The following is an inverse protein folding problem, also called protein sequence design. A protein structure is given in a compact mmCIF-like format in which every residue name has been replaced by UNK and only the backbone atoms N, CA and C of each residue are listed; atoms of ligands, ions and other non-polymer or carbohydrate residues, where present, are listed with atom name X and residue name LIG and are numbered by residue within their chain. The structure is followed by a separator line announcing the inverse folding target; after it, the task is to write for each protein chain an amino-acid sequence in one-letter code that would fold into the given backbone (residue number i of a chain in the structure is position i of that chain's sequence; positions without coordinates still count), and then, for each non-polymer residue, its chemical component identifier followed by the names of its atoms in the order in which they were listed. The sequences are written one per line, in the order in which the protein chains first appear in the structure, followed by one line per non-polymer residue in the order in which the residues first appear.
data_IF_081162552193
#
_entry.id   IF_081162552193
#
_cell.length_a   1.000
_cell.length_b   1.000
_cell.length_c   1.000
_cell.angle_alpha   90.00
_cell.angle_beta   90.00
_cell.angle_gamma   90.00
#
_symmetry.space_group_name_H-M   'P 1'
#
loop_
_entity.id
_entity.type
_entity.pdbx_description
1 polymer ?
#
# COMPACT_ATOMS: atom_id res chain seq x y z
N UNK A 1 29.30 -47.03 29.69
CA UNK A 1 28.83 -46.96 27.89
C UNK A 1 29.49 -45.87 27.25
N UNK A 2 30.73 -46.56 26.42
CA UNK A 2 31.44 -44.77 26.11
C UNK A 2 30.12 -44.29 24.96
N UNK A 3 30.04 -42.77 24.90
CA UNK A 3 29.00 -42.67 23.57
C UNK A 3 29.90 -42.56 22.63
N UNK A 4 29.56 -43.32 21.09
CA UNK A 4 30.06 -42.37 20.00
C UNK A 4 29.78 -41.00 19.82
N UNK A 5 30.38 -40.81 19.59
CA UNK A 5 30.39 -39.08 19.03
C UNK A 5 30.46 -39.00 17.19
N UNK A 6 29.02 -38.90 16.73
CA UNK A 6 28.88 -38.72 15.64
C UNK A 6 29.18 -37.03 15.21
N UNK A 7 30.36 -37.11 13.72
CA UNK A 7 30.40 -35.71 13.72
C UNK A 7 29.12 -35.35 12.02
N UNK A 8 28.62 -34.51 11.59
CA UNK A 8 27.89 -34.47 10.34
C UNK A 8 28.09 -33.18 10.03
N UNK A 9 28.92 -32.90 9.15
CA UNK A 9 29.03 -31.96 7.81
C UNK A 9 28.29 -31.69 7.05
N UNK A 10 27.30 -30.42 7.09
CA UNK A 10 26.48 -30.02 5.72
C UNK A 10 26.51 -28.76 5.35
N UNK A 11 27.03 -29.43 3.78
CA UNK A 11 27.94 -28.02 3.26
C UNK A 11 26.78 -27.14 3.15
N UNK A 12 26.95 -25.55 3.53
CA UNK A 12 26.30 -24.43 3.37
C UNK A 12 26.51 -23.63 2.05
N UNK A 13 25.75 -23.65 1.02
CA UNK A 13 26.18 -22.79 0.04
C UNK A 13 24.83 -21.86 -0.02
N UNK A 14 25.04 -20.55 -1.22
CA UNK A 14 23.63 -19.30 -0.82
C UNK A 14 23.14 -20.23 -2.53
N UNK A 15 21.41 -19.60 -2.08
CA UNK A 15 20.47 -19.79 -3.12
C UNK A 15 19.63 -19.01 -3.21
N UNK A 16 18.99 -18.61 -4.20
CA UNK A 16 17.53 -18.17 -4.08
C UNK A 16 16.59 -18.61 -4.50
N UNK A 17 15.25 -18.20 -4.14
CA UNK A 17 14.01 -18.80 -4.36
C UNK A 17 13.23 -17.58 -4.75
N UNK A 18 12.58 -18.06 -5.80
CA UNK A 18 11.32 -17.14 -6.57
C UNK A 18 10.13 -17.23 -5.56
N UNK A 19 9.84 -16.47 -5.39
CA UNK A 19 7.97 -16.76 -4.57
C UNK A 19 6.96 -16.99 -5.47
N UNK A 20 6.29 -18.03 -4.75
CA UNK A 20 5.09 -18.98 -5.83
C UNK A 20 4.30 -18.36 -5.98
N UNK A 21 4.01 -16.69 -5.82
CA UNK A 21 2.99 -15.91 -6.15
C UNK A 21 3.34 -15.83 -7.89
N UNK A 22 4.58 -16.14 -8.91
CA UNK A 22 4.87 -15.75 -10.07
C UNK A 22 5.21 -14.06 -10.48
N UNK A 23 5.86 -13.55 -9.09
CA UNK A 23 6.64 -12.37 -9.17
C UNK A 23 7.81 -12.32 -9.43
N UNK A 24 8.42 -10.96 -9.86
CA UNK A 24 10.05 -11.37 -9.64
C UNK A 24 10.87 -10.74 -7.85
N UNK A 25 10.02 -11.39 -7.07
CA UNK A 25 10.76 -11.44 -6.16
C UNK A 25 11.04 -12.73 -5.47
N UNK A 26 12.37 -12.53 -4.67
CA UNK A 26 13.31 -13.42 -4.38
C UNK A 26 13.75 -13.83 -2.95
N UNK A 27 13.74 -14.96 -2.34
CA UNK A 27 13.96 -15.44 -1.44
C UNK A 27 15.73 -15.33 -1.35
N UNK A 28 16.71 -14.87 -0.43
CA UNK A 28 18.02 -15.16 -0.46
C UNK A 28 18.17 -16.13 0.78
N UNK A 29 18.83 -17.46 0.55
CA UNK A 29 19.01 -18.35 1.41
C UNK A 29 20.74 -18.56 1.59
N UNK A 30 21.32 -19.11 2.70
CA UNK A 30 22.44 -19.65 3.10
C UNK A 30 22.13 -21.56 4.10
N UNK A 31 22.20 -22.19 2.74
CA UNK A 31 22.01 -23.41 3.70
C UNK A 31 20.29 -23.43 4.35
N UNK A 32 20.26 -23.99 4.89
CA UNK A 32 18.64 -23.38 5.37
C UNK A 32 18.19 -21.83 6.06
N UNK A 33 19.20 -21.15 6.36
CA UNK A 33 19.19 -19.88 6.92
C UNK A 33 18.51 -18.95 5.92
N UNK A 34 17.64 -17.92 6.16
CA UNK A 34 17.26 -17.30 5.34
C UNK A 34 18.06 -16.03 5.47
N UNK A 35 18.27 -15.10 4.86
CA UNK A 35 19.24 -14.10 4.91
C UNK A 35 18.20 -12.79 4.89
N UNK A 36 18.12 -11.73 5.40
CA UNK A 36 17.67 -10.30 5.64
C UNK A 36 18.74 -9.46 5.72
N UNK A 37 17.96 -8.08 4.99
CA UNK A 37 18.83 -6.73 5.29
C UNK A 37 17.74 -5.94 6.18
N UNK A 38 18.75 -5.03 7.46
CA UNK A 38 18.49 -3.85 8.02
C UNK A 38 17.68 -2.88 7.74
N UNK A 39 17.00 -1.78 7.28
CA UNK A 39 16.46 -0.87 6.51
C UNK A 39 16.13 0.70 7.35
N UNK A 40 16.51 -0.18 8.63
CA UNK A 40 16.41 0.97 9.92
C UNK A 40 15.39 1.39 10.97
N UNK A 41 15.45 2.44 10.99
CA UNK A 41 13.74 1.74 12.73
C UNK A 41 13.24 3.61 12.44
N UNK A 42 13.03 3.50 11.26
CA UNK A 42 11.92 4.91 10.97
C UNK A 42 10.62 4.51 11.40
N UNK A 43 9.84 5.14 12.07
CA UNK A 43 8.20 5.59 12.16
C UNK A 43 8.31 4.35 13.33
N UNK A 44 9.11 4.00 13.98
CA UNK A 44 9.09 3.07 15.43
C UNK A 44 9.18 3.31 16.45
N UNK A 45 9.10 4.52 16.51
CA UNK A 45 9.49 5.15 18.11
C UNK A 45 7.94 4.68 19.03
N UNK A 46 8.20 3.96 20.05
CA UNK A 46 7.63 2.97 21.03
C UNK A 46 6.59 1.81 20.71
N UNK A 47 7.45 1.72 19.56
CA UNK A 47 6.94 -0.08 18.90
C UNK A 47 7.46 -1.33 19.75
N UNK A 48 8.57 -1.03 20.25
CA UNK A 48 9.21 -1.96 20.56
C UNK A 48 8.63 -2.63 22.10
N UNK A 49 8.89 -3.99 22.22
CA UNK A 49 8.44 -4.38 23.46
C UNK A 49 9.73 -3.97 24.24
N UNK A 50 8.67 -3.86 25.53
CA UNK A 50 9.53 -3.75 26.53
C UNK A 50 8.73 -4.42 27.86
N UNK A 51 9.31 -4.55 29.26
CA UNK A 51 9.02 -5.22 30.31
C UNK A 51 7.08 -5.30 30.45
N UNK A 52 6.27 -3.81 29.98
CA UNK A 52 5.30 -3.52 30.40
C UNK A 52 4.12 -4.35 29.16
N UNK A 53 4.82 -4.34 28.14
CA UNK A 53 3.87 -4.70 27.18
C UNK A 53 3.82 -6.14 26.79
N UNK A 54 4.02 -7.20 27.49
CA UNK A 54 3.76 -9.25 27.13
C UNK A 54 4.73 -9.42 25.91
N UNK A 55 6.02 -8.93 25.37
CA UNK A 55 6.22 -8.76 24.02
C UNK A 55 5.81 -9.17 23.03
N UNK A 56 4.36 -8.08 23.20
CA UNK A 56 3.45 -7.57 21.57
C UNK A 56 4.39 -6.68 21.04
N UNK A 57 5.05 -6.86 19.87
CA UNK A 57 5.34 -5.80 19.03
C UNK A 57 4.47 -5.15 17.51
N UNK A 58 3.53 -3.95 17.90
CA UNK A 58 2.73 -3.60 16.97
C UNK A 58 3.71 -3.35 15.53
N UNK A 59 2.97 -3.97 14.79
CA UNK A 59 3.23 -3.07 13.13
C UNK A 59 3.35 -2.16 12.96
N UNK A 60 4.64 -1.19 12.60
CA UNK A 60 4.25 0.05 12.46
C UNK A 60 3.86 0.32 11.00
N UNK A 61 3.80 1.61 10.39
CA UNK A 61 3.44 1.84 8.88
C UNK A 61 4.48 1.62 8.16
N UNK A 62 3.54 0.67 7.12
CA UNK A 62 3.84 0.34 5.97
C UNK A 62 5.10 1.32 5.40
N UNK A 63 6.22 1.57 5.03
CA UNK A 63 7.28 1.83 4.12
C UNK A 63 6.52 1.78 2.50
N UNK A 64 6.37 2.60 1.72
CA UNK A 64 5.93 2.73 0.29
C UNK A 64 7.05 1.64 -0.32
N UNK A 65 6.05 0.60 -1.37
CA UNK A 65 7.30 -0.40 -1.78
C UNK A 65 8.21 0.18 -2.61
N UNK A 66 7.84 1.40 -3.90
CA UNK A 66 8.64 2.45 -4.57
C UNK A 66 9.74 2.64 -3.44
N UNK A 67 10.06 2.70 -2.64
CA UNK A 67 10.95 2.98 -1.83
C UNK A 67 12.01 2.09 -1.60
N UNK A 68 11.14 0.97 -1.88
CA UNK A 68 12.41 -0.35 -0.95
C UNK A 68 13.81 -0.17 -2.03
N UNK A 69 14.86 -1.08 -1.48
CA UNK A 69 15.71 -1.70 -2.35
C UNK A 69 15.49 -2.65 -3.32
N UNK A 70 15.83 -2.43 -4.45
CA UNK A 70 15.70 -3.45 -5.85
C UNK A 70 16.91 -4.22 -6.15
N UNK A 71 17.12 -4.89 -6.52
CA UNK A 71 18.46 -5.65 -6.98
C UNK A 71 18.48 -5.42 -8.80
N UNK A 72 19.41 -4.68 -9.24
CA UNK A 72 19.60 -4.43 -10.67
C UNK A 72 20.63 -5.38 -10.93
N UNK A 73 19.77 -6.33 -12.24
CA UNK A 73 20.85 -7.46 -12.67
C UNK A 73 19.82 -8.41 -13.47
N UNK A 74 20.31 -9.86 -13.72
CA UNK A 74 19.77 -10.64 -13.97
C UNK A 74 19.09 -12.05 -12.94
N UNK A 75 18.22 -12.06 -12.64
CA UNK A 75 17.38 -13.18 -11.89
C UNK A 75 18.18 -14.38 -12.12
N UNK A 76 18.76 -14.38 -13.00
CA UNK A 76 19.60 -16.16 -13.00
C UNK A 76 21.14 -15.74 -12.16
N UNK A 77 21.49 -14.80 -12.48
CA UNK A 77 22.74 -14.42 -11.62
C UNK A 77 22.60 -13.71 -10.24
N UNK A 78 21.52 -13.32 -9.64
CA UNK A 78 21.31 -12.85 -8.38
C UNK A 78 22.34 -13.26 -7.36
N UNK A 79 22.58 -14.07 -6.96
CA UNK A 79 23.80 -14.72 -6.28
C UNK A 79 25.27 -14.17 -6.68
N UNK A 80 25.50 -13.52 -8.03
CA UNK A 80 26.94 -12.97 -8.09
C UNK A 80 26.69 -11.24 -7.73
N UNK A 81 25.48 -10.95 -7.11
CA UNK A 81 25.58 -9.72 -6.05
C UNK A 81 26.29 -10.23 -4.48
N UNK A 82 26.33 -11.34 -4.49
CA UNK A 82 26.51 -11.50 -2.74
C UNK A 82 27.86 -11.16 -2.97
N UNK A 83 28.34 -10.85 -1.61
CA UNK A 83 29.81 -10.92 -1.58
C UNK A 83 29.82 -11.18 0.60
N UNK A 84 30.91 -12.86 0.43
CA UNK A 84 30.67 -12.58 2.02
C UNK A 84 31.74 -11.84 2.50
N UNK A 85 30.98 -11.35 3.60
CA UNK A 85 32.33 -10.27 4.80
C UNK A 85 33.29 -11.04 5.30
N UNK A 86 34.23 -10.70 5.58
CA UNK A 86 35.34 -10.87 5.62
C UNK A 86 35.37 -10.61 7.62
N UNK A 87 35.30 -11.52 8.25
CA UNK A 87 35.05 -11.72 9.89
C UNK A 87 33.97 -11.61 9.92
N UNK A 88 33.04 -11.72 9.59
CA UNK A 88 31.37 -11.65 10.03
C UNK A 88 31.09 -13.06 9.43
N UNK A 89 30.49 -14.02 10.31
CA UNK A 89 29.64 -15.00 10.15
C UNK A 89 28.45 -14.82 9.28
N UNK A 90 27.98 -15.51 8.28
CA UNK A 90 26.68 -15.62 7.79
C UNK A 90 26.36 -14.40 7.60
N UNK A 91 27.50 -13.01 7.10
CA UNK A 91 26.72 -11.78 6.83
C UNK A 91 27.69 -11.56 5.40
N UNK A 92 27.05 -11.30 4.17
CA UNK A 92 27.02 -10.64 2.90
C UNK A 92 26.76 -9.19 2.72
N UNK A 93 27.60 -8.49 2.00
CA UNK A 93 27.24 -7.70 1.35
C UNK A 93 26.57 -7.43 0.14
N UNK A 94 25.64 -6.83 -0.32
CA UNK A 94 24.83 -7.25 -1.72
C UNK A 94 25.16 -5.69 -2.56
N UNK A 95 25.31 -5.98 -3.73
CA UNK A 95 25.86 -4.71 -4.82
C UNK A 95 24.48 -4.73 -5.66
N UNK A 96 25.08 -3.98 -6.73
CA UNK A 96 23.50 -3.69 -7.76
C UNK A 96 22.31 -3.81 -7.20
N UNK A 97 22.15 -2.43 -6.10
CA UNK A 97 21.21 -1.69 -5.74
C UNK A 97 20.44 -0.79 -5.80
N UNK A 98 19.19 -0.70 -6.01
CA UNK A 98 18.61 0.84 -6.46
C UNK A 98 17.66 0.74 -5.48
N UNK A 99 17.16 2.02 -4.57
CA UNK A 99 18.29 3.25 -5.27
C UNK A 99 19.71 2.95 -4.46
N UNK A 100 20.83 3.78 -4.70
CA UNK A 100 22.15 3.97 -4.86
C UNK A 100 22.82 3.95 -2.91
N UNK A 101 21.60 4.56 -2.12
CA UNK A 101 21.83 4.89 -0.48
C UNK A 101 21.68 3.00 0.17
N UNK A 102 21.19 2.20 -0.71
CA UNK A 102 21.08 0.90 -0.35
C UNK A 102 22.31 0.11 -1.05
N UNK A 103 23.35 0.30 -1.74
CA UNK A 103 24.45 0.02 -2.33
C UNK A 103 25.01 -0.43 -1.20
N UNK A 104 25.97 -1.73 -1.68
CA UNK A 104 26.37 -2.22 -0.50
C UNK A 104 26.49 -2.85 0.88
N UNK A 105 24.97 -2.79 0.94
CA UNK A 105 24.29 -3.09 2.54
C UNK A 105 24.38 -4.39 2.70
N UNK A 106 24.26 -4.57 4.16
CA UNK A 106 24.77 -6.16 4.43
C UNK A 106 23.19 -7.04 4.25
N UNK A 107 23.35 -8.25 3.92
CA UNK A 107 22.52 -8.79 4.48
C UNK A 107 23.08 -10.19 5.32
N UNK A 108 21.97 -10.23 6.60
CA UNK A 108 22.58 -11.89 7.58
C UNK A 108 21.62 -12.42 8.08
N UNK A 109 21.47 -13.49 8.51
CA UNK A 109 20.57 -14.25 9.01
C UNK A 109 19.61 -13.36 9.82
N UNK A 110 17.98 -13.83 9.28
CA UNK A 110 16.89 -13.33 9.36
C UNK A 110 16.53 -13.48 11.19
N UNK A 111 16.85 -14.58 11.79
CA UNK A 111 17.10 -14.74 13.33
C UNK A 111 18.02 -13.48 14.34
N UNK A 112 18.86 -12.68 13.64
CA UNK A 112 19.37 -11.59 13.92
C UNK A 112 18.79 -10.60 14.19
N UNK A 113 17.36 -10.22 13.39
CA UNK A 113 17.31 -8.88 12.99
C UNK A 113 16.08 -8.72 13.70
N UNK A 114 16.16 -7.55 14.90
CA UNK A 114 14.94 -7.56 15.46
C UNK A 114 15.35 -5.92 16.21
N UNK A 115 14.34 -5.22 16.38
CA UNK A 115 14.44 -3.69 16.56
C UNK A 115 14.47 -3.04 15.14
N UNK A 116 14.38 -3.31 14.27
CA UNK A 116 14.27 -2.58 13.19
C UNK A 116 13.12 -3.13 11.89
N UNK A 117 13.46 -2.00 10.98
CA UNK A 117 12.27 -2.54 9.68
C UNK A 117 13.41 -3.57 9.02
N UNK A 118 13.11 -4.48 8.35
CA UNK A 118 14.34 -5.45 7.49
C UNK A 118 13.21 -5.94 6.23
N UNK A 119 14.05 -6.53 5.44
CA UNK A 119 13.82 -7.37 3.68
C UNK A 119 13.86 -8.18 3.99
N UNK A 120 13.28 -9.36 3.60
CA UNK A 120 13.61 -10.58 3.49
C UNK A 120 13.45 -11.16 2.01
N UNK A 121 12.93 -10.36 1.10
CA UNK A 121 12.20 -11.01 -0.39
C UNK A 121 12.37 -9.20 -1.49
N UNK A 122 13.50 -9.86 -2.28
CA UNK A 122 13.91 -9.42 -2.99
C UNK A 122 14.04 -8.69 -4.60
N UNK A 123 12.87 -8.12 -4.55
CA UNK A 123 12.49 -7.76 -6.00
C UNK A 123 14.19 -7.56 -7.18
N UNK A 124 14.04 -8.00 -8.14
CA UNK A 124 14.67 -8.69 -9.00
C UNK A 124 14.71 -7.64 -10.06
N UNK A 125 15.26 -6.83 -11.03
CA UNK A 125 14.90 -6.52 -12.23
C UNK A 125 16.09 -6.07 -13.02
N UNK A 126 15.85 -6.18 -14.37
CA UNK A 126 16.86 -5.46 -15.35
C UNK A 126 16.74 -4.48 -15.43
N UNK A 127 17.62 -3.27 -15.98
CA UNK A 127 17.70 -2.11 -16.14
C UNK A 127 16.70 -1.58 -16.98
N UNK A 128 16.58 -2.17 -17.58
CA UNK A 128 15.14 -1.77 -18.65
C UNK A 128 13.51 -1.75 -17.80
N UNK A 129 13.86 -2.87 -17.02
CA UNK A 129 12.53 -3.08 -15.81
C UNK A 129 12.55 -2.12 -14.63
N UNK A 130 13.75 -1.76 -14.65
CA UNK A 130 13.70 -0.58 -13.51
C UNK A 130 13.24 0.84 -13.88
N UNK A 131 13.92 1.36 -15.05
CA UNK A 131 13.23 2.36 -15.77
C UNK A 131 12.17 2.04 -16.12
N UNK A 132 11.50 1.59 -16.55
CA UNK A 132 9.90 1.44 -17.32
C UNK A 132 9.59 1.52 -15.50
N UNK A 133 10.09 1.09 -14.75
CA UNK A 133 9.17 0.97 -13.36
C UNK A 133 9.19 2.63 -12.82
N UNK A 134 10.27 3.31 -12.99
CA UNK A 134 10.48 5.10 -12.41
C UNK A 134 9.88 5.77 -13.27
N UNK A 135 9.42 5.83 -14.63
CA UNK A 135 8.67 6.39 -15.68
C UNK A 135 7.12 6.22 -15.12
N UNK A 136 6.84 5.06 -15.00
CA UNK A 136 5.43 4.50 -14.19
C UNK A 136 5.52 5.39 -13.08
N UNK A 137 6.38 5.68 -11.84
CA UNK A 137 6.21 6.29 -10.69
C UNK A 137 6.17 7.10 -10.90
N UNK A 138 7.11 8.22 -11.58
CA UNK A 138 6.90 9.82 -12.06
C UNK A 138 5.77 10.16 -12.94
N UNK A 139 4.93 9.54 -13.66
CA UNK A 139 3.97 9.90 -14.23
C UNK A 139 2.70 9.65 -13.19
N UNK A 140 2.86 8.46 -12.44
CA UNK A 140 1.56 7.93 -11.30
C UNK A 140 1.47 9.41 -9.88
N UNK A 141 2.95 10.35 -9.89
CA UNK A 141 3.53 10.95 -8.99
C UNK A 141 3.02 12.68 -9.67
N UNK A 142 2.90 12.30 -10.94
CA UNK A 142 2.59 13.40 -11.82
C UNK A 142 1.06 13.63 -11.71
N UNK A 143 0.23 12.98 -12.26
CA UNK A 143 -0.94 12.47 -11.60
C UNK A 143 -1.48 13.02 -10.65
N UNK A 144 -1.00 12.00 -9.73
CA UNK A 144 -2.06 12.59 -7.98
C UNK A 144 -1.14 14.21 -8.10
N UNK A 145 -0.22 14.51 -8.14
CA UNK A 145 0.36 15.82 -8.04
C UNK A 145 -0.61 16.96 -8.11
N UNK A 146 -1.46 16.62 -9.84
CA UNK A 146 -1.72 17.22 -10.52
C UNK A 146 -3.46 17.36 -9.85
N UNK A 147 -3.90 16.06 -9.69
CA UNK A 147 -4.72 15.79 -9.00
C UNK A 147 -5.40 16.62 -7.59
N UNK A 148 -4.76 16.52 -7.12
CA UNK A 148 -4.31 17.07 -5.34
C UNK A 148 -4.05 18.61 -5.69
N UNK A 149 -3.77 18.96 -6.63
CA UNK A 149 -3.66 20.66 -7.07
C UNK A 149 -5.17 20.85 -7.32
N UNK A 150 -5.74 20.41 -8.14
CA UNK A 150 -7.03 20.44 -8.47
C UNK A 150 -8.09 19.99 -7.62
N UNK A 151 -8.01 19.36 -6.14
CA UNK A 151 -8.53 19.22 -5.07
C UNK A 151 -9.03 20.45 -4.27
N UNK A 152 -10.27 20.45 -3.92
CA UNK A 152 -10.59 21.65 -3.08
C UNK A 152 -10.90 21.12 -1.66
N UNK A 153 -11.88 19.43 -1.51
CA UNK A 153 -11.57 18.58 -0.53
C UNK A 153 -11.19 17.37 -0.79
N UNK A 154 -11.13 16.72 0.50
CA UNK A 154 -11.48 14.94 0.27
C UNK A 154 -11.78 14.39 1.42
N UNK A 155 -12.56 13.00 1.78
CA UNK A 155 -12.55 12.46 2.88
C UNK A 155 -11.92 10.95 2.11
N UNK A 156 -11.08 10.50 3.08
CA UNK A 156 -10.65 9.17 3.43
C UNK A 156 -12.02 8.46 3.95
N UNK A 157 -12.64 7.50 3.14
CA UNK A 157 -13.51 6.77 4.07
C UNK A 157 -13.10 4.81 4.88
N UNK A 158 -13.97 5.57 6.09
CA UNK A 158 -13.48 4.22 7.07
C UNK A 158 -12.33 4.97 7.94
N UNK A 159 -12.03 6.11 7.94
CA UNK A 159 -11.07 7.13 8.55
C UNK A 159 -11.72 7.71 9.90
N UNK A 160 -11.53 7.27 11.26
CA UNK A 160 -12.56 8.07 11.68
C UNK A 160 -12.26 10.04 11.77
N UNK A 161 -11.26 10.66 11.81
CA UNK A 161 -11.30 11.77 11.74
C UNK A 161 -11.09 12.49 10.93
N UNK A 162 -10.97 12.18 9.55
CA UNK A 162 -12.00 12.51 7.94
C UNK A 162 -13.13 12.78 7.65
N UNK A 163 -13.76 11.70 8.38
CA UNK A 163 -14.85 11.29 8.12
C UNK A 163 -16.06 12.29 9.39
N UNK A 164 -15.41 12.31 10.71
CA UNK A 164 -15.85 13.45 11.75
C UNK A 164 -15.71 14.70 11.23
N UNK A 165 -14.89 15.08 10.24
CA UNK A 165 -14.26 16.13 9.97
C UNK A 165 -15.44 16.92 8.87
N UNK A 166 -15.75 16.27 8.17
CA UNK A 166 -16.71 16.42 7.13
C UNK A 166 -18.07 15.77 7.43
N UNK A 167 -18.72 16.23 9.23
CA UNK A 167 -19.99 15.44 9.28
C UNK A 167 -20.72 14.18 8.83
N UNK A 168 -20.07 13.31 8.69
CA UNK A 168 -20.31 12.16 8.52
C UNK A 168 -22.23 11.65 9.04
N UNK A 169 -23.10 11.43 7.96
CA UNK A 169 -24.12 10.99 8.38
C UNK A 169 -24.62 9.48 7.53
N UNK A 170 -25.21 8.64 8.48
CA UNK A 170 -25.10 7.23 7.97
C UNK A 170 -26.69 6.70 8.42
N UNK A 171 -26.77 5.37 7.56
CA UNK A 171 -28.08 4.25 7.88
C UNK A 171 -27.17 3.15 7.65
N UNK A 172 -27.62 2.22 8.42
CA UNK A 172 -27.07 0.71 7.56
C UNK A 172 -25.78 0.54 6.91
N UNK A 173 -24.71 1.00 7.78
CA UNK A 173 -22.96 1.74 7.16
C UNK A 173 -22.34 1.27 8.12
N UNK A 174 -21.12 0.25 7.46
CA UNK A 174 -19.79 -0.10 8.20
C UNK A 174 -18.94 0.26 7.52
N UNK A 175 -17.72 0.13 8.41
CA UNK A 175 -16.38 0.33 7.78
C UNK A 175 -15.41 -0.85 7.61
N UNK A 176 -14.07 -1.11 7.03
CA UNK A 176 -13.22 -1.95 6.92
C UNK A 176 -12.13 -1.89 6.19
N UNK A 177 -11.44 -2.60 6.07
CA UNK A 177 -9.82 -2.86 5.77
C UNK A 177 -9.73 -3.09 4.56
N UNK A 178 -8.61 -3.38 3.63
CA UNK A 178 -8.73 -4.02 2.23
C UNK A 178 -7.34 -3.79 2.04
N UNK A 179 -6.36 -4.54 2.97
CA UNK A 179 -5.07 -4.77 2.99
C UNK A 179 -4.29 -3.62 3.15
N UNK A 180 -4.53 -2.61 4.38
CA UNK A 180 -4.17 -1.21 4.88
C UNK A 180 -4.80 -0.06 3.86
N UNK A 181 -6.20 -0.19 3.50
CA UNK A 181 -6.95 0.43 2.58
C UNK A 181 -8.33 0.64 3.62
N UNK A 182 -8.42 1.49 4.40
CA UNK A 182 -9.74 1.72 4.69
C UNK A 182 -10.95 2.49 3.90
N UNK A 183 -12.26 1.28 4.01
CA UNK A 183 -13.29 1.58 3.37
C UNK A 183 -14.44 1.86 4.12
N UNK A 184 -15.48 2.50 3.20
CA UNK A 184 -16.91 2.13 3.95
C UNK A 184 -17.99 1.59 2.67
N UNK A 185 -18.56 0.72 3.57
CA UNK A 185 -19.85 0.68 2.55
C UNK A 185 -21.72 0.61 3.42
N UNK A 186 -22.00 0.48 2.64
CA UNK A 186 -23.54 0.82 3.20
C UNK A 186 -24.64 -0.19 2.98
N UNK A 187 -25.38 -0.60 3.19
CA UNK A 187 -27.14 -1.60 3.02
C UNK A 187 -27.83 -0.42 3.05
N UNK A 188 -27.61 0.85 3.55
CA UNK A 188 -28.59 2.12 3.43
C UNK A 188 -27.90 2.89 2.78
N UNK A 189 -27.45 3.89 3.13
CA UNK A 189 -26.63 5.36 2.74
C UNK A 189 -25.26 5.80 3.77
N UNK A 190 -25.01 6.51 3.44
CA UNK A 190 -23.85 7.60 4.11
C UNK A 190 -23.94 8.87 3.32
N UNK A 191 -23.49 9.96 3.95
CA UNK A 191 -22.92 11.19 3.46
C UNK A 191 -21.86 11.89 4.08
N UNK A 192 -21.59 12.95 3.50
CA UNK A 192 -20.48 13.83 3.99
C UNK A 192 -20.46 15.89 3.42
N UNK A 193 -20.33 16.56 4.01
CA UNK A 193 -20.16 17.69 3.87
C UNK A 193 -19.25 18.21 3.53
N UNK A 194 -18.95 18.39 2.29
CA UNK A 194 -17.43 18.77 1.90
C UNK A 194 -17.21 20.13 1.51
N UNK A 195 -16.11 20.80 1.81
CA UNK A 195 -16.07 22.15 1.59
C UNK A 195 -15.57 22.58 0.25
N UNK A 196 -15.91 23.47 -0.69
CA UNK A 196 -15.12 23.93 -2.12
C UNK A 196 -14.07 24.60 -1.90
N UNK A 197 -13.82 25.42 -0.91
CA UNK A 197 -12.72 26.03 -0.40
C UNK A 197 -11.93 27.12 -1.16
N UNK A 198 -13.26 28.10 -1.74
CA UNK A 198 -12.86 28.78 -2.51
C UNK A 198 -12.79 28.83 -3.81
N UNK A 199 -12.92 27.45 -4.37
CA UNK A 199 -12.38 26.84 -5.52
C UNK A 199 -14.10 26.60 -6.76
N UNK A 200 -14.44 27.00 -7.97
CA UNK A 200 -15.02 26.18 -8.48
C UNK A 200 -15.26 24.73 -9.10
N UNK A 201 -16.03 24.35 -7.67
CA UNK A 201 -15.92 22.62 -8.42
C UNK A 201 -16.88 21.50 -8.81
N UNK A 202 -16.22 21.60 -9.91
CA UNK A 202 -17.37 21.18 -11.00
C UNK A 202 -17.05 19.43 -11.47
N UNK A 203 -16.53 18.74 -10.61
CA UNK A 203 -16.60 17.14 -10.71
C UNK A 203 -16.58 16.60 -8.97
N UNK A 204 -17.46 15.61 -9.05
CA UNK A 204 -17.09 14.72 -7.89
C UNK A 204 -16.43 13.44 -7.97
N UNK A 205 -15.22 12.98 -7.56
CA UNK A 205 -14.80 11.43 -7.91
C UNK A 205 -14.55 10.79 -6.63
N UNK A 206 -15.20 9.52 -6.81
CA UNK A 206 -15.20 8.35 -6.05
C UNK A 206 -14.27 7.33 -6.35
N UNK A 207 -13.07 7.39 -5.35
CA UNK A 207 -12.68 5.64 -5.64
C UNK A 207 -13.24 4.87 -4.85
N UNK A 208 -13.61 3.25 -5.46
CA UNK A 208 -14.16 2.58 -5.25
C UNK A 208 -13.82 1.44 -5.84
N UNK A 209 -14.20 0.09 -5.41
CA UNK A 209 -13.81 -1.58 -5.60
C UNK A 209 -15.26 -1.56 -6.42
N UNK A 210 -14.80 -2.23 -7.27
CA UNK A 210 -15.74 -2.36 -8.12
C UNK A 210 -15.78 -4.02 -7.70
N UNK A 211 -17.13 -4.47 -7.98
CA UNK A 211 -17.86 -5.79 -7.28
C UNK A 211 -18.90 -6.37 -8.47
N UNK A 212 -19.01 -7.39 -8.65
CA UNK A 212 -19.94 -7.50 -9.46
C UNK A 212 -21.04 -8.37 -8.31
N UNK A 213 -22.82 -7.54 -8.51
CA UNK A 213 -23.40 -7.14 -7.32
C UNK A 213 -23.39 -5.99 -6.88
N UNK A 214 -22.08 -5.50 -6.66
CA UNK A 214 -22.63 -4.03 -5.39
C UNK A 214 -22.81 -3.15 -6.64
N UNK A 215 -23.30 -2.22 -6.26
CA UNK A 215 -23.69 -1.00 -7.00
C UNK A 215 -24.37 0.20 -6.38
N UNK A 216 -24.12 1.55 -6.02
CA UNK A 216 -24.59 2.41 -5.55
C UNK A 216 -24.98 3.76 -6.39
N UNK A 217 -26.04 4.47 -5.96
CA UNK A 217 -26.61 5.66 -6.18
C UNK A 217 -25.88 6.74 -5.45
N UNK A 218 -25.81 8.19 -6.48
CA UNK A 218 -24.53 9.20 -5.85
C UNK A 218 -25.37 10.63 -6.16
N UNK A 219 -25.56 11.12 -4.89
CA UNK A 219 -26.57 12.38 -4.83
C UNK A 219 -25.07 13.48 -4.20
N UNK A 220 -25.70 15.26 -4.94
CA UNK A 220 -25.65 15.93 -4.94
C UNK A 220 -25.98 17.47 -4.09
N UNK A 221 -26.47 17.38 -2.88
CA UNK A 221 -27.11 18.59 -1.95
C UNK A 221 -29.04 17.62 -2.74
N UNK A 222 -28.78 15.81 -2.41
CA UNK A 222 -30.02 15.41 -2.77
C UNK A 222 -30.23 15.36 -3.99
N UNK A 223 -29.78 15.87 -4.87
CA UNK A 223 -30.21 15.43 -6.94
C UNK A 223 -29.15 14.06 -6.97
N UNK A 224 -29.68 12.94 -7.50
CA UNK A 224 -29.33 11.89 -8.39
C UNK A 224 -28.30 12.68 -9.33
N UNK A 225 -27.04 12.55 -9.16
CA UNK A 225 -26.36 12.47 -10.37
C UNK A 225 -25.93 11.26 -11.43
N UNK A 226 -25.65 10.26 -10.57
CA UNK A 226 -25.28 9.16 -11.14
C UNK A 226 -25.20 7.43 -10.46
N UNK A 227 -24.53 6.60 -10.72
CA UNK A 227 -24.42 5.57 -10.30
C UNK A 227 -22.41 4.99 -10.34
N UNK A 228 -22.14 4.18 -9.19
CA UNK A 228 -21.59 3.41 -9.51
C UNK A 228 -21.55 2.02 -9.50
N UNK A 229 -21.35 1.51 -11.14
CA UNK A 229 -21.78 0.38 -11.53
C UNK A 229 -20.57 -0.83 -11.02
N UNK A 230 -20.86 -2.13 -10.03
CA UNK A 230 -19.78 -2.89 -10.52
C UNK A 230 -19.63 -3.82 -11.52
N UNK A 231 -18.32 -4.10 -12.00
CA UNK A 231 -17.80 -4.53 -13.11
C UNK A 231 -17.58 -6.52 -12.48
N UNK A 232 -17.44 -6.96 -13.41
CA UNK A 232 -17.66 -8.71 -13.45
C UNK A 232 -15.71 -8.59 -12.65
N UNK A 233 -14.73 -7.78 -12.80
CA UNK A 233 -13.74 -7.44 -12.41
C UNK A 233 -13.61 -7.08 -10.85
N UNK A 234 -12.88 -7.57 -9.78
CA UNK A 234 -12.87 -6.76 -8.83
C UNK A 234 -11.64 -6.27 -8.93
N UNK A 235 -11.60 -4.77 -9.40
CA UNK A 235 -10.84 -3.88 -9.31
C UNK A 235 -10.85 -2.72 -8.36
N UNK A 236 -9.94 -1.64 -8.30
CA UNK A 236 -10.41 -0.45 -7.92
C UNK A 236 -10.30 0.75 -9.45
N UNK A 237 -11.36 1.13 -9.20
CA UNK A 237 -12.32 1.83 -9.81
C UNK A 237 -12.38 3.36 -9.27
N UNK A 238 -12.54 4.19 -10.48
CA UNK A 238 -13.01 5.77 -10.43
C UNK A 238 -14.40 6.36 -11.04
N UNK A 239 -15.17 6.69 -9.87
CA UNK A 239 -16.43 7.54 -10.54
C UNK A 239 -16.45 8.46 -10.80
N UNK A 240 -16.80 9.63 -11.74
CA UNK A 240 -16.42 10.88 -11.75
C UNK A 240 -17.91 11.15 -12.16
N UNK A 241 -18.54 11.92 -11.29
CA UNK A 241 -19.58 12.92 -11.93
C UNK A 241 -19.74 14.20 -11.36
N UNK A 242 -20.68 15.08 -12.74
CA UNK A 242 -21.04 16.32 -12.79
C UNK A 242 -21.19 16.75 -11.58
N UNK A 243 -21.20 17.76 -10.87
CA UNK A 243 -21.36 19.38 -10.15
C UNK A 243 -22.40 20.20 -11.00
N UNK A 244 -24.12 19.89 -10.43
CA UNK A 244 -24.85 20.89 -11.53
C UNK A 244 -24.25 21.95 -11.21
N UNK A 245 -24.35 23.21 -12.40
CA UNK A 245 -24.35 24.28 -12.39
C UNK A 245 -25.00 25.46 -11.45
N UNK A 246 -25.55 24.68 -11.22
CA UNK A 246 -26.64 25.42 -9.92
C UNK A 246 -25.92 25.40 -8.68
N UNK A 247 -24.62 24.31 -8.29
CA UNK A 247 -24.22 23.97 -7.47
C UNK A 247 -22.80 24.70 -7.16
N UNK A 248 -22.21 24.76 -8.36
CA UNK A 248 -20.33 24.70 -8.54
C UNK A 248 -20.42 26.29 -8.09
N UNK A 249 -21.22 27.33 -7.46
CA UNK A 249 -20.54 28.10 -6.11
C UNK A 249 -20.95 28.15 -5.10
N UNK A 250 -21.37 26.95 -4.59
CA UNK A 250 -22.05 26.53 -3.17
C UNK A 250 -20.38 26.72 -2.30
N UNK A 251 -20.56 27.27 -1.43
CA UNK A 251 -19.50 26.96 -0.07
C UNK A 251 -19.25 25.58 0.25
N UNK A 252 -20.59 24.88 0.22
CA UNK A 252 -20.15 23.26 0.64
C UNK A 252 -21.19 22.81 -0.28
N UNK A 253 -20.77 21.42 -0.52
CA UNK A 253 -21.67 20.35 -1.06
C UNK A 253 -21.87 19.27 -0.40
N UNK A 254 -23.35 18.75 0.25
CA UNK A 254 -23.40 17.11 0.77
C UNK A 254 -23.52 16.13 -0.17
N UNK A 255 -22.32 15.13 -0.36
CA UNK A 255 -21.78 14.65 -1.06
C UNK A 255 -22.52 12.83 -0.42
N UNK A 256 -24.09 12.57 -1.12
CA UNK A 256 -24.42 11.01 -0.39
C UNK A 256 -24.27 10.17 -1.27
N UNK A 257 -23.52 8.78 -0.89
CA UNK A 257 -23.54 7.45 -1.73
C UNK A 257 -24.54 6.66 -0.78
N UNK A 258 -25.47 6.01 -1.63
CA UNK A 258 -26.57 4.59 -1.09
C UNK A 258 -26.09 3.95 -1.88
N UNK A 259 -26.98 2.49 -1.28
CA UNK A 259 -27.62 1.25 -1.90
C UNK A 259 -28.19 1.50 -3.49
N UNK A 260 -27.68 0.66 -4.81
CA UNK A 260 -28.29 1.20 -5.98
C UNK A 260 -29.57 -0.41 -5.96
N UNK A 261 -29.37 -0.75 -6.81
CA UNK A 261 -30.21 -2.26 -7.25
C UNK A 261 -30.17 -3.20 -5.82
N UNK A 262 -28.46 -3.47 -5.91
CA UNK A 262 -28.03 -4.26 -5.14
C UNK A 262 -28.32 -4.04 -3.65
N UNK A 263 -27.45 -4.97 -2.53
CA UNK A 263 -27.96 -5.28 -0.96
C UNK A 263 -27.48 -4.18 -1.03
N UNK A 264 -26.13 -3.81 -1.23
CA UNK A 264 -24.89 -2.46 -0.63
C UNK A 264 -24.47 -2.27 -1.60
N UNK A 265 -23.83 -1.18 -1.12
CA UNK A 265 -23.00 -0.53 -1.89
C UNK A 265 -21.75 -1.15 -2.40
N UNK A 266 -20.07 -0.71 -3.36
CA UNK A 266 -19.32 -1.14 -3.56
C UNK A 266 -18.45 -0.65 -1.86
N UNK A 267 -17.44 -1.13 -1.61
CA UNK A 267 -16.39 -0.73 -0.81
C UNK A 267 -16.12 1.44 -1.47
N UNK A 268 -16.06 2.14 -0.76
CA UNK A 268 -15.95 3.45 -1.02
C UNK A 268 -14.78 3.90 -0.49
N UNK A 269 -13.36 4.12 -1.29
CA UNK A 269 -11.98 4.28 -0.54
C UNK A 269 -11.87 6.01 0.03
N UNK A 270 -12.51 6.73 -1.08
CA UNK A 270 -12.25 7.98 -1.17
C UNK A 270 -13.26 8.72 -1.70
N UNK A 271 -13.78 10.03 -1.34
CA UNK A 271 -14.78 10.85 -2.13
C UNK A 271 -13.23 12.13 -2.31
N UNK A 272 -13.52 12.51 -3.51
CA UNK A 272 -12.78 13.46 -3.79
C UNK A 272 -13.71 15.28 -4.43
N UNK A 273 -13.83 16.41 -3.91
CA UNK A 273 -14.48 17.74 -4.73
C UNK A 273 -13.40 18.06 -5.47
N UNK A 274 -12.95 18.24 -7.02
CA UNK A 274 -12.41 18.41 -8.36
C UNK A 274 -12.49 19.64 -8.78
N UNK A 275 -11.85 20.95 -8.77
CA UNK A 275 -11.93 21.99 -9.62
C UNK A 275 -11.09 21.78 -10.87
N UNK A 276 -11.41 21.23 -12.11
CA UNK A 276 -11.26 20.87 -13.56
C UNK A 276 -11.29 22.45 -14.23
#
# INVERSE_FOLDING_TARGET
KKGKKVRRDLPMHLRAIALPDGSANYSILYGPIVLAARLGKQNQDGMFADDSRGGHIAAGPRLPLQTMPVIVGDKNNLLSHLKKVEGKPLTFTLSGVYPERYEGMTVAPFFRLYECRYMVYWPVLSVQELQARQEQLAKEEKERAALDGMTADKVICGEQQPESDHFIRMENSRTGDDEGIHWREAAGWFSYRMKTNGKQVNKVRIRFRSEIRKDAKVWINGQEVGRLAGKPVSDVSVGIFDVPASMQSNEQLEIKIGKGNEKVTPHIYEVRLVAE
#
